data_IF_088564569774
#
_entry.id   IF_088564569774
#
_cell.length_a   1.000
_cell.length_b   1.000
_cell.length_c   1.000
_cell.angle_alpha   90.00
_cell.angle_beta   90.00
_cell.angle_gamma   90.00
#
_symmetry.space_group_name_H-M   'P 1'
#
loop_
_entity.id
_entity.type
_entity.pdbx_description
1 polymer ?
#
# COMPACT_ATOMS: atom_id res chain seq x y z
N UNK A 1 43.06 53.59 -15.85
CA UNK A 1 42.33 52.98 -15.08
C UNK A 1 42.07 51.37 -15.50
N UNK A 2 42.77 50.57 -14.79
CA UNK A 2 43.20 49.45 -14.63
C UNK A 2 41.95 48.70 -14.78
N UNK A 3 42.34 47.19 -15.42
CA UNK A 3 41.51 45.98 -15.47
C UNK A 3 42.06 45.21 -16.40
N UNK A 4 43.30 43.97 -16.67
CA UNK A 4 43.44 43.29 -17.54
C UNK A 4 42.44 41.71 -17.10
N UNK A 5 42.24 41.41 -18.20
CA UNK A 5 41.67 40.08 -18.12
C UNK A 5 42.85 39.08 -17.92
N UNK A 6 42.68 38.21 -16.70
CA UNK A 6 43.72 37.19 -16.81
C UNK A 6 43.23 35.98 -17.03
N UNK A 7 43.63 35.48 -18.54
CA UNK A 7 42.78 33.99 -18.63
C UNK A 7 43.43 32.65 -17.31
N UNK A 8 42.72 32.07 -16.59
CA UNK A 8 42.80 30.93 -16.09
C UNK A 8 41.89 29.96 -16.52
N UNK A 9 43.33 28.91 -17.39
CA UNK A 9 43.60 27.62 -17.21
C UNK A 9 42.73 26.55 -16.16
N UNK A 10 42.00 25.49 -16.90
CA UNK A 10 41.11 24.69 -16.89
C UNK A 10 42.10 23.83 -16.98
N UNK A 11 42.43 23.88 -15.20
CA UNK A 11 43.09 22.59 -15.30
C UNK A 11 42.28 21.25 -14.50
N UNK A 12 42.43 20.13 -15.42
CA UNK A 12 41.55 18.88 -15.47
C UNK A 12 41.99 18.47 -14.16
N UNK A 13 40.88 17.97 -13.30
CA UNK A 13 41.10 17.52 -11.80
C UNK A 13 40.51 15.88 -12.49
N UNK A 14 41.86 15.22 -12.64
CA UNK A 14 41.72 14.12 -12.47
C UNK A 14 41.26 13.56 -11.02
N UNK A 15 39.96 13.28 -10.63
CA UNK A 15 39.39 12.65 -9.54
C UNK A 15 39.47 11.26 -9.73
N UNK A 16 40.50 10.66 -9.56
CA UNK A 16 40.37 9.29 -9.28
C UNK A 16 39.45 8.74 -8.24
N UNK A 17 38.05 8.41 -8.61
CA UNK A 17 37.18 7.99 -7.78
C UNK A 17 37.52 6.53 -7.39
N UNK A 18 37.73 6.36 -7.12
CA UNK A 18 38.00 5.30 -5.81
C UNK A 18 37.56 5.37 -4.65
N UNK A 19 35.98 5.51 -4.95
CA UNK A 19 35.04 5.60 -4.03
C UNK A 19 34.09 4.13 -3.81
N UNK A 20 35.04 3.79 -2.38
CA UNK A 20 34.42 2.49 -1.84
C UNK A 20 33.47 2.53 -1.82
N UNK A 21 32.40 1.69 -2.39
CA UNK A 21 30.71 1.55 -1.87
C UNK A 21 30.43 1.18 -0.65
N UNK A 22 30.20 1.59 -0.06
CA UNK A 22 29.98 1.52 1.83
C UNK A 22 30.12 2.79 2.30
N UNK A 23 28.85 3.67 2.25
CA UNK A 23 28.63 3.88 3.75
C UNK A 23 27.32 4.82 3.03
N UNK A 24 26.60 4.37 3.82
CA UNK A 24 24.81 5.06 3.66
C UNK A 24 24.91 6.87 4.60
N UNK A 25 24.42 8.07 4.22
CA UNK A 25 24.68 9.17 5.12
C UNK A 25 24.04 9.82 4.23
N UNK A 26 23.10 10.85 5.29
CA UNK A 26 21.90 11.86 5.15
C UNK A 26 22.69 13.05 5.49
N UNK A 27 23.26 14.02 4.68
CA UNK A 27 22.92 15.44 5.18
C UNK A 27 23.88 16.08 4.28
N UNK A 28 23.41 17.47 4.00
CA UNK A 28 23.39 18.66 3.61
C UNK A 28 24.52 18.77 2.03
N UNK A 29 25.48 17.97 2.27
CA UNK A 29 25.96 17.04 0.40
C UNK A 29 25.20 16.66 -0.74
N UNK A 30 24.23 16.41 -0.70
CA UNK A 30 23.06 15.67 -0.98
C UNK A 30 22.98 16.70 -2.91
N UNK A 31 23.02 17.76 -3.21
CA UNK A 31 23.08 18.32 -4.48
C UNK A 31 24.42 18.29 -5.45
N UNK A 32 25.43 18.14 -4.77
CA UNK A 32 26.49 17.69 -5.70
C UNK A 32 26.20 16.33 -6.28
N UNK A 33 26.18 15.60 -5.26
CA UNK A 33 26.00 14.10 -5.80
C UNK A 33 25.01 13.69 -6.51
N UNK A 34 23.98 14.46 -6.55
CA UNK A 34 22.72 14.13 -7.31
C UNK A 34 22.94 14.76 -8.67
N UNK A 35 23.68 15.91 -9.02
CA UNK A 35 24.66 16.38 -10.20
C UNK A 35 25.14 15.63 -10.47
N UNK A 36 26.02 14.73 -10.07
CA UNK A 36 27.08 14.09 -10.32
C UNK A 36 26.54 12.76 -11.08
N UNK A 37 25.22 11.91 -10.43
CA UNK A 37 24.90 11.06 -10.68
C UNK A 37 24.23 11.49 -11.96
N UNK A 38 23.79 12.25 -12.43
CA UNK A 38 22.69 12.34 -13.51
C UNK A 38 23.64 12.95 -14.18
N UNK A 39 24.81 13.43 -14.10
CA UNK A 39 24.97 14.36 -15.23
C UNK A 39 26.42 13.52 -15.75
N UNK A 40 27.05 12.03 -15.14
CA UNK A 40 28.04 11.60 -15.59
C UNK A 40 27.28 10.43 -16.31
N UNK A 41 27.89 10.64 -17.59
CA UNK A 41 27.26 9.65 -18.67
C UNK A 41 27.96 8.10 -19.02
N UNK A 42 27.67 7.03 -18.53
CA UNK A 42 28.16 6.09 -18.76
C UNK A 42 29.31 5.54 -18.80
N UNK A 43 30.14 6.09 -17.70
CA UNK A 43 31.51 5.61 -17.86
C UNK A 43 32.09 3.93 -17.00
N UNK A 44 30.53 3.49 -16.54
CA UNK A 44 30.97 1.88 -16.39
C UNK A 44 28.78 1.32 -16.29
N UNK A 45 28.63 0.89 -17.87
CA UNK A 45 27.28 0.49 -17.72
C UNK A 45 26.83 -1.03 -17.33
N UNK A 46 28.20 -1.57 -16.66
CA UNK A 46 27.83 -3.00 -16.63
C UNK A 46 27.74 -3.03 -14.79
N UNK A 47 27.68 -2.06 -14.07
CA UNK A 47 27.55 -1.83 -12.59
C UNK A 47 25.53 -1.78 -12.20
N UNK A 48 25.05 -2.51 -11.95
CA UNK A 48 23.36 -2.55 -11.44
C UNK A 48 23.35 -1.52 -10.03
N UNK A 49 24.70 -1.24 -9.07
CA UNK A 49 24.87 0.10 -8.11
C UNK A 49 24.50 1.35 -8.81
N UNK A 50 24.79 1.91 -9.89
CA UNK A 50 25.25 3.07 -10.12
C UNK A 50 23.11 3.57 -10.84
N UNK A 51 23.13 2.49 -11.34
CA UNK A 51 21.24 2.80 -11.61
C UNK A 51 20.48 2.49 -10.83
N UNK A 52 20.22 1.81 -9.59
CA UNK A 52 19.51 2.17 -8.85
C UNK A 52 20.18 3.61 -7.79
N UNK A 53 21.02 3.92 -7.68
CA UNK A 53 21.06 5.65 -7.48
C UNK A 53 20.87 6.24 -8.22
N UNK A 54 20.67 6.09 -9.64
CA UNK A 54 20.32 7.22 -10.46
C UNK A 54 18.90 7.18 -10.13
N UNK A 55 18.43 5.87 -10.26
CA UNK A 55 16.93 5.53 -10.02
C UNK A 55 16.17 6.69 -8.80
N UNK A 56 17.08 5.95 -7.54
CA UNK A 56 16.57 7.12 -6.32
C UNK A 56 16.72 8.30 -6.29
N UNK A 57 17.64 9.36 -7.09
CA UNK A 57 17.93 10.24 -7.59
C UNK A 57 16.43 11.03 -8.77
N UNK A 58 16.05 10.02 -9.21
CA UNK A 58 14.26 10.27 -10.06
C UNK A 58 13.22 10.62 -9.29
N UNK A 59 13.28 9.31 -8.26
CA UNK A 59 12.67 9.04 -7.49
C UNK A 59 12.13 10.80 -6.41
N UNK A 60 13.38 11.08 -5.99
CA UNK A 60 13.10 12.25 -5.45
C UNK A 60 13.16 13.61 -6.36
N UNK A 61 13.29 13.56 -7.45
CA UNK A 61 12.98 14.05 -8.35
C UNK A 61 11.20 14.54 -8.88
N UNK A 62 10.39 13.31 -8.25
CA UNK A 62 9.31 12.75 -9.02
C UNK A 62 9.49 12.48 -10.77
N UNK A 63 10.43 11.90 -10.67
CA UNK A 63 10.49 11.48 -12.04
C UNK A 63 10.22 9.82 -12.60
N UNK A 64 8.84 9.28 -11.98
CA UNK A 64 8.85 7.97 -11.98
C UNK A 64 9.49 7.51 -12.82
N UNK A 65 9.16 7.52 -14.22
CA UNK A 65 9.28 6.60 -15.14
C UNK A 65 10.02 6.56 -15.85
N UNK A 66 11.39 7.88 -15.68
CA UNK A 66 12.68 7.59 -15.49
C UNK A 66 13.57 6.24 -14.45
N UNK A 67 12.93 6.69 -13.36
CA UNK A 67 13.22 5.46 -12.38
C UNK A 67 13.02 4.19 -12.65
N UNK A 68 11.54 4.15 -13.06
CA UNK A 68 11.20 2.74 -13.69
C UNK A 68 12.46 2.04 -15.06
N UNK A 69 12.44 2.47 -15.56
CA UNK A 69 13.49 2.20 -16.97
C UNK A 69 15.23 2.17 -16.32
N UNK A 70 15.81 2.65 -14.73
CA UNK A 70 16.87 2.40 -14.89
C UNK A 70 17.06 1.10 -13.85
N UNK A 71 15.53 1.33 -12.73
CA UNK A 71 15.10 0.10 -11.91
C UNK A 71 15.30 -1.60 -13.24
N UNK A 72 14.22 -1.03 -13.90
CA UNK A 72 14.40 -2.04 -15.20
C UNK A 72 15.99 -2.82 -15.25
N UNK A 73 16.82 -1.80 -15.79
CA UNK A 73 18.04 -1.82 -16.20
C UNK A 73 19.17 -2.77 -15.22
N UNK A 74 18.91 -2.27 -13.95
CA UNK A 74 19.54 -2.88 -13.31
C UNK A 74 19.18 -3.92 -12.72
N UNK A 75 17.87 -4.61 -12.74
CA UNK A 75 17.70 -5.66 -12.24
C UNK A 75 18.01 -6.70 -13.79
N UNK A 76 17.69 -6.40 -14.53
CA UNK A 76 18.70 -6.64 -15.97
C UNK A 76 20.16 -7.46 -15.84
N UNK A 77 20.85 -6.17 -15.06
CA UNK A 77 22.40 -6.84 -14.54
C UNK A 77 22.45 -7.36 -13.35
N UNK A 78 21.33 -7.49 -12.12
CA UNK A 78 21.58 -7.93 -11.24
C UNK A 78 20.17 -7.73 -10.59
N UNK A 79 19.60 -9.60 -11.01
CA UNK A 79 18.28 -10.31 -11.18
C UNK A 79 17.68 -10.26 -9.45
N UNK A 80 19.00 -10.13 -8.95
CA UNK A 80 18.75 -10.23 -7.00
C UNK A 80 18.71 -8.99 -6.45
N UNK A 81 18.81 -7.91 -6.82
CA UNK A 81 19.35 -6.66 -6.44
C UNK A 81 17.93 -6.12 -5.55
N UNK A 82 17.97 -6.18 -4.06
CA UNK A 82 16.70 -5.25 -3.28
C UNK A 82 16.38 -3.89 -3.30
N UNK A 83 17.51 -3.58 -3.87
CA UNK A 83 18.04 -1.84 -3.64
C UNK A 83 16.87 -1.29 -5.51
N UNK A 84 16.65 -2.66 -6.40
CA UNK A 84 15.92 -1.98 -7.20
C UNK A 84 15.02 -2.87 -7.32
N UNK A 85 14.33 -3.55 -6.77
CA UNK A 85 13.22 -4.35 -6.75
C UNK A 85 12.42 -3.00 -5.70
N UNK A 86 13.00 -2.61 -4.57
CA UNK A 86 12.25 -1.58 -3.58
C UNK A 86 11.78 -0.16 -4.11
N UNK A 87 13.15 0.20 -4.95
CA UNK A 87 12.70 1.29 -5.78
C UNK A 87 11.53 1.20 -7.17
N UNK A 88 11.54 0.28 -7.94
CA UNK A 88 10.56 0.15 -8.03
C UNK A 88 8.96 -0.17 -8.12
N UNK A 89 8.82 -0.95 -6.96
CA UNK A 89 7.78 -0.88 -6.11
C UNK A 89 7.57 0.11 -6.15
N UNK A 90 8.19 1.13 -5.06
CA UNK A 90 8.08 2.68 -5.13
C UNK A 90 7.39 3.16 -5.95
N UNK A 91 8.37 3.05 -7.01
CA UNK A 91 7.87 4.12 -8.55
C UNK A 91 6.62 3.12 -8.88
N UNK A 92 6.18 2.41 -9.09
CA UNK A 92 5.18 1.38 -9.48
C UNK A 92 3.47 2.03 -8.22
N UNK A 93 4.30 2.32 -6.95
CA UNK A 93 2.98 2.71 -6.20
C UNK A 93 2.64 4.22 -6.76
N UNK A 94 3.76 4.86 -6.75
CA UNK A 94 3.72 6.20 -7.38
C UNK A 94 2.85 6.51 -8.93
N UNK A 95 3.23 5.43 -9.52
CA UNK A 95 2.20 4.99 -10.75
C UNK A 95 0.81 4.65 -10.37
N UNK A 96 0.51 3.96 -9.24
CA UNK A 96 -1.00 3.59 -9.45
C UNK A 96 -0.96 2.14 -9.68
N UNK A 97 0.22 1.79 -9.84
CA UNK A 97 0.40 -0.26 -10.44
C UNK A 97 0.21 -1.01 -9.09
N UNK A 98 -0.78 -0.80 -7.77
CA UNK A 98 -0.57 -1.58 -6.73
C UNK A 98 -0.08 -3.04 -6.92
N UNK A 99 -0.35 -4.00 -7.98
CA UNK A 99 -0.42 -5.58 -7.96
C UNK A 99 1.21 -5.73 -7.84
N UNK A 100 1.83 -4.96 -9.09
CA UNK A 100 3.50 -5.14 -9.19
C UNK A 100 3.93 -4.69 -8.47
N UNK A 101 3.96 -3.23 -7.78
CA UNK A 101 4.43 -2.76 -6.66
C UNK A 101 4.73 -4.03 -6.09
N UNK A 102 3.25 -4.18 -5.29
CA UNK A 102 3.59 -5.65 -3.78
C UNK A 102 4.10 -6.82 -4.39
N UNK A 103 3.96 -7.53 -5.73
CA UNK A 103 5.00 -8.39 -6.08
C UNK A 103 6.23 -8.10 -5.95
N UNK A 104 6.67 -6.69 -6.05
CA UNK A 104 8.40 -6.76 -6.59
C UNK A 104 8.97 -6.31 -4.98
N UNK A 105 8.06 -5.75 -4.06
CA UNK A 105 8.34 -5.75 -2.66
C UNK A 105 7.65 -7.00 -1.80
N UNK A 106 7.53 -7.92 -2.34
CA UNK A 106 7.36 -9.34 -2.14
C UNK A 106 8.66 -9.87 -2.18
N UNK A 107 9.33 -9.95 -3.28
CA UNK A 107 10.56 -10.98 -3.88
C UNK A 107 11.58 -10.74 -2.81
N UNK A 108 11.70 -9.67 -1.85
CA UNK A 108 12.56 -9.24 -0.76
C UNK A 108 12.36 -9.97 0.22
N UNK A 109 11.97 -11.57 0.39
CA UNK A 109 11.51 -12.19 2.04
C UNK A 109 12.75 -12.30 2.47
N UNK A 110 14.18 -12.54 1.62
CA UNK A 110 15.40 -13.52 1.82
C UNK A 110 16.37 -12.48 2.32
N UNK A 111 16.31 -11.38 1.91
CA UNK A 111 17.66 -10.79 2.03
C UNK A 111 17.08 -9.39 2.52
N UNK A 112 16.34 -9.31 3.74
CA UNK A 112 15.61 -7.59 4.57
C UNK A 112 16.89 -7.50 5.38
N UNK A 113 18.04 -7.96 5.71
CA UNK A 113 19.27 -7.57 6.57
C UNK A 113 19.89 -6.15 6.36
N UNK A 114 19.62 -5.67 5.15
CA UNK A 114 20.53 -4.31 5.15
C UNK A 114 18.95 -2.71 4.69
N UNK A 115 17.71 -3.52 4.70
CA UNK A 115 16.64 -2.45 4.57
C UNK A 115 15.93 -2.12 5.79
N UNK A 116 15.79 -2.37 7.09
CA UNK A 116 15.22 -2.40 8.33
C UNK A 116 13.83 -2.55 8.35
N UNK A 117 12.80 -1.32 8.70
CA UNK A 117 11.71 -1.70 8.59
C UNK A 117 10.77 -0.87 7.60
N UNK A 118 11.33 -0.36 6.74
CA UNK A 118 11.13 0.12 5.02
C UNK A 118 10.80 -0.20 3.92
N UNK A 119 11.30 -1.63 3.89
CA UNK A 119 10.56 -2.53 3.37
C UNK A 119 8.92 -2.64 3.81
N UNK A 120 8.97 -3.46 5.02
CA UNK A 120 7.30 -4.01 5.23
C UNK A 120 6.61 -2.36 5.40
N UNK A 121 6.57 -1.28 6.05
CA UNK A 121 6.73 0.08 6.03
C UNK A 121 5.95 0.16 4.56
N UNK A 122 6.70 0.25 3.69
CA UNK A 122 5.99 0.87 2.24
C UNK A 122 5.23 -0.39 1.84
N UNK A 123 5.49 -1.99 1.99
CA UNK A 123 4.31 -3.01 1.74
C UNK A 123 2.42 -2.76 2.67
N UNK A 124 2.84 -2.29 3.68
CA UNK A 124 1.44 -1.57 4.27
C UNK A 124 1.11 -0.58 3.69
N UNK A 125 1.56 0.24 3.25
CA UNK A 125 1.50 1.61 2.30
C UNK A 125 0.61 1.26 1.36
N UNK A 126 1.25 0.17 0.24
CA UNK A 126 1.38 -0.56 -0.87
C UNK A 126 -0.18 -1.16 -0.86
N UNK A 127 -0.37 -2.01 0.24
CA UNK A 127 -1.72 -2.96 0.40
C UNK A 127 -2.94 -2.07 1.00
N UNK A 128 -2.77 -1.09 1.93
CA UNK A 128 -3.62 -0.26 2.33
C UNK A 128 -4.33 0.78 0.84
N UNK A 129 -3.39 1.54 -0.19
CA UNK A 129 -3.83 2.19 -1.35
C UNK A 129 -4.00 0.94 -2.11
N UNK A 130 -3.97 -0.23 -2.31
CA UNK A 130 -4.60 -1.07 -2.98
C UNK A 130 -5.76 -1.23 -2.96
N UNK A 131 -6.28 -1.30 -1.55
CA UNK A 131 -7.54 -1.58 -1.18
C UNK A 131 -8.62 -0.47 -1.04
N UNK A 132 -8.19 0.82 -0.93
CA UNK A 132 -8.72 2.18 -1.46
C UNK A 132 -8.65 2.08 -2.67
N UNK A 133 -8.27 1.96 -3.47
CA UNK A 133 -8.71 2.10 -4.80
C UNK A 133 -9.69 0.83 -5.42
N UNK A 134 -9.64 -0.20 -4.97
CA UNK A 134 -10.46 -1.35 -5.51
C UNK A 134 -11.94 -1.15 -4.60
N UNK A 135 -11.72 -0.44 -2.94
CA UNK A 135 -13.08 -0.40 -2.31
C UNK A 135 -13.59 1.35 -3.53
N UNK A 136 -12.87 2.37 -3.67
CA UNK A 136 -13.09 3.51 -4.55
C UNK A 136 -13.99 3.20 -5.60
N UNK A 137 -13.46 2.64 -6.08
CA UNK A 137 -13.85 1.43 -7.51
C UNK A 137 -15.42 1.00 -7.12
N UNK A 138 -15.87 -0.02 -5.96
CA UNK A 138 -16.26 -0.35 -5.92
C UNK A 138 -17.74 0.50 -5.27
N UNK A 139 -17.23 1.64 -4.24
CA UNK A 139 -17.94 2.52 -4.06
C UNK A 139 -18.83 3.33 -5.46
N UNK A 140 -17.98 3.70 -6.00
CA UNK A 140 -18.66 4.12 -7.52
C UNK A 140 -19.45 3.11 -7.83
N UNK A 141 -19.26 2.04 -8.38
CA UNK A 141 -20.82 1.64 -8.97
C UNK A 141 -21.77 1.43 -8.32
N UNK A 142 -21.65 0.82 -6.87
CA UNK A 142 -22.63 1.00 -6.05
C UNK A 142 -23.65 2.36 -6.43
N UNK A 143 -23.26 3.48 -6.58
CA UNK A 143 -23.70 4.95 -6.21
C UNK A 143 -24.08 5.22 -7.63
N UNK A 144 -23.32 4.44 -8.68
CA UNK A 144 -24.37 4.81 -10.04
C UNK A 144 -25.35 3.92 -10.33
N UNK A 145 -25.34 2.44 -9.61
CA UNK A 145 -26.48 1.84 -9.55
C UNK A 145 -27.57 2.63 -8.65
N UNK A 146 -27.30 2.64 -7.86
CA UNK A 146 -28.05 3.78 -6.26
C UNK A 146 -28.96 4.98 -7.56
N UNK A 147 -28.19 5.48 -7.73
CA UNK A 147 -28.64 6.69 -8.88
C UNK A 147 -29.47 6.41 -10.12
N UNK A 148 -29.19 5.16 -10.97
CA UNK A 148 -29.96 4.59 -12.17
C UNK A 148 -31.08 3.77 -11.60
N UNK A 149 -31.10 3.34 -10.76
CA UNK A 149 -32.49 2.52 -10.17
C UNK A 149 -33.16 3.57 -9.60
N UNK A 150 -33.17 4.92 -8.76
CA UNK A 150 -33.76 5.95 -8.39
C UNK A 150 -34.37 6.42 -9.72
N UNK A 151 -33.66 6.80 -10.65
CA UNK A 151 -34.25 7.54 -11.91
C UNK A 151 -35.04 6.57 -12.79
N UNK A 152 -35.24 5.16 -12.49
CA UNK A 152 -36.04 4.39 -13.25
C UNK A 152 -37.38 4.84 -12.24
N UNK A 153 -37.23 4.16 -10.59
CA UNK A 153 -38.39 4.42 -9.86
C UNK A 153 -39.44 6.01 -9.87
N UNK A 154 -38.65 7.09 -10.00
CA UNK A 154 -38.83 8.10 -10.22
C UNK A 154 -39.98 8.20 -11.56
N UNK A 155 -38.84 7.84 -12.96
CA UNK A 155 -39.53 7.75 -14.24
C UNK A 155 -40.70 6.85 -14.32
N UNK A 156 -41.04 6.05 -13.95
CA UNK A 156 -41.77 4.67 -13.78
C UNK A 156 -43.28 5.52 -12.88
N UNK A 157 -42.80 5.85 -11.59
CA UNK A 157 -43.61 6.61 -11.13
C UNK A 157 -44.51 7.82 -11.77
N UNK A 158 -43.49 8.88 -12.34
CA UNK A 158 -43.96 9.73 -13.36
C UNK A 158 -44.93 9.18 -14.46
N UNK A 159 -44.49 8.27 -15.02
CA UNK A 159 -45.56 7.30 -15.94
C UNK A 159 -46.59 6.71 -15.77
N UNK A 160 -47.04 6.28 -14.66
CA UNK A 160 -48.09 5.50 -13.89
C UNK A 160 -49.06 6.97 -12.94
N UNK A 161 -48.28 7.93 -12.73
CA UNK A 161 -49.70 9.28 -12.47
C UNK A 161 -50.19 9.84 -13.83
N UNK A 162 -48.78 10.14 -14.71
CA UNK A 162 -49.57 10.59 -15.71
C UNK A 162 -51.02 9.74 -16.75
N UNK A 163 -50.42 8.49 -16.82
CA UNK A 163 -51.79 7.65 -17.27
C UNK A 163 -53.09 7.48 -16.30
N UNK A 164 -52.91 7.72 -14.65
CA UNK A 164 -53.73 7.98 -13.95
C UNK A 164 -54.65 9.65 -13.74
N UNK A 165 -54.01 9.93 -14.08
CA UNK A 165 -54.03 11.73 -14.83
C UNK A 165 -55.14 11.91 -15.49
N UNK A 166 -54.55 11.37 -16.97
CA UNK A 166 -54.81 10.96 -18.12
C UNK A 166 -56.41 10.09 -17.88
N UNK A 167 -56.48 9.42 -17.68
CA UNK A 167 -58.29 8.33 -16.63
C UNK A 167 -59.19 9.16 -15.85
N UNK A 168 -58.69 10.46 -14.97
CA UNK A 168 -59.35 10.99 -14.15
C UNK A 168 -60.15 11.89 -14.49
N UNK A 169 -60.99 12.49 -15.54
CA UNK A 169 -61.87 13.26 -15.89
C UNK A 169 -63.18 13.30 -14.75
N UNK A 170 -63.22 12.18 -14.00
CA UNK A 170 -64.08 11.86 -12.56
C UNK A 170 -63.88 12.48 -11.41
N UNK A 171 -64.58 12.88 -10.52
CA UNK A 171 -64.56 13.38 -9.72
C UNK A 171 -63.81 12.33 -8.14
N UNK A 172 -63.43 11.27 -8.32
CA UNK A 172 -63.73 9.81 -7.44
C UNK A 172 -62.09 9.35 -7.53
N UNK A 173 -61.62 9.67 -8.24
CA UNK A 173 -60.09 9.19 -8.78
C UNK A 173 -59.18 9.84 -7.62
N UNK A 174 -58.47 10.97 -6.50
CA UNK A 174 -57.22 11.60 -5.90
C UNK A 174 -57.23 10.26 -5.45
N UNK A 175 -58.07 9.61 -4.51
CA UNK A 175 -57.64 8.56 -3.37
C UNK A 175 -56.98 7.32 -4.17
N UNK A 176 -56.74 7.23 -5.56
CA UNK A 176 -55.91 6.23 -6.11
C UNK A 176 -54.46 6.63 -6.76
N UNK A 177 -54.61 8.11 -7.34
CA UNK A 177 -53.48 9.02 -6.99
C UNK A 177 -52.34 9.14 -6.19
N UNK A 178 -53.00 8.99 -4.67
CA UNK A 178 -52.69 8.73 -3.69
C UNK A 178 -51.75 7.75 -3.21
N UNK A 179 -52.63 6.21 -3.32
CA UNK A 179 -51.72 5.03 -3.18
C UNK A 179 -50.88 4.64 -4.18
N UNK A 180 -50.69 5.31 -5.26
CA UNK A 180 -49.97 5.59 -6.39
C UNK A 180 -48.40 5.53 -6.19
N UNK A 181 -48.40 6.69 -5.58
CA UNK A 181 -47.97 7.99 -5.11
C UNK A 181 -47.14 7.15 -3.39
N UNK A 182 -47.58 7.25 -2.97
CA UNK A 182 -47.37 6.32 -1.47
C UNK A 182 -46.54 4.67 -2.02
N UNK A 183 -46.62 4.10 -3.32
CA UNK A 183 -46.34 2.94 -3.67
C UNK A 183 -45.00 2.89 -3.88
N UNK A 184 -44.76 4.12 -4.56
CA UNK A 184 -43.45 4.14 -5.36
C UNK A 184 -42.59 5.08 -4.15
N UNK A 185 -42.58 5.87 -3.29
CA UNK A 185 -42.45 6.33 -2.00
C UNK A 185 -42.10 5.01 -1.33
N UNK A 186 -42.65 4.21 -1.15
CA UNK A 186 -42.30 2.76 -0.41
C UNK A 186 -41.04 2.49 -0.97
N UNK A 187 -40.96 2.02 -2.11
CA UNK A 187 -39.92 1.05 -3.41
C UNK A 187 -38.60 2.04 -3.05
N UNK A 188 -38.80 3.73 -3.27
CA UNK A 188 -38.20 4.22 -2.95
C UNK A 188 -37.03 4.36 -1.46
N UNK A 189 -37.99 4.52 -0.27
CA UNK A 189 -37.33 4.24 1.23
C UNK A 189 -36.82 2.17 0.97
N UNK A 190 -37.57 1.60 0.63
CA UNK A 190 -36.95 -0.02 0.70
C UNK A 190 -35.66 -0.15 0.38
N UNK A 191 -35.40 0.34 -1.07
CA UNK A 191 -34.36 0.94 -2.07
C UNK A 191 -33.53 1.46 -1.22
N UNK A 192 -33.60 2.77 -0.53
CA UNK A 192 -32.53 3.55 0.18
C UNK A 192 -32.12 3.04 1.55
N UNK A 193 -32.94 2.03 2.12
CA UNK A 193 -32.76 1.15 2.88
C UNK A 193 -31.63 0.03 2.90
N UNK A 194 -32.25 -0.76 1.59
CA UNK A 194 -30.89 -1.47 1.24
C UNK A 194 -29.24 -1.14 1.37
N UNK A 195 -29.29 -0.15 0.84
CA UNK A 195 -27.81 0.48 0.29
C UNK A 195 -27.33 0.65 1.73
N UNK A 196 -28.36 1.83 2.68
CA UNK A 196 -27.71 1.93 4.18
C UNK A 196 -27.29 0.61 4.60
N UNK A 197 -28.06 -0.71 4.60
CA UNK A 197 -27.78 -1.92 5.19
C UNK A 197 -26.14 -2.36 4.78
N UNK A 198 -25.86 -1.64 3.41
CA UNK A 198 -24.43 -1.85 3.27
C UNK A 198 -23.19 -1.41 3.43
N UNK A 199 -23.68 0.54 3.60
CA UNK A 199 -23.15 1.10 4.52
C UNK A 199 -22.43 0.95 5.70
N UNK A 200 -23.48 0.18 6.52
CA UNK A 200 -23.27 -0.74 7.77
C UNK A 200 -22.19 -1.08 7.73
N UNK A 201 -22.08 -2.44 6.99
CA UNK A 201 -21.46 -3.46 6.90
C UNK A 201 -19.78 -2.81 6.47
N UNK A 202 -19.88 -1.87 5.85
CA UNK A 202 -18.26 -1.22 5.56
C UNK A 202 -17.84 0.03 6.59
N UNK A 203 -18.53 0.06 8.04
CA UNK A 203 -17.75 0.30 9.27
C UNK A 203 -16.88 -0.35 9.72
N UNK A 204 -16.07 0.46 9.87
CA UNK A 204 -14.50 -0.49 10.45
C UNK A 204 -14.68 -1.97 11.30
N UNK A 205 -14.92 -2.92 10.91
CA UNK A 205 -14.72 -3.99 11.48
C UNK A 205 -13.70 -4.21 12.79
N UNK A 206 -13.85 -4.69 14.14
CA UNK A 206 -13.59 -4.29 15.37
C UNK A 206 -12.58 -6.17 14.58
N UNK A 207 -11.26 -6.05 15.28
CA UNK A 207 -10.32 -7.23 15.43
C UNK A 207 -10.81 -8.07 16.58
N UNK A 208 -11.31 -8.93 16.48
CA UNK A 208 -11.40 -9.84 17.65
C UNK A 208 -9.79 -9.95 18.48
N UNK A 209 -10.13 -10.01 19.93
CA UNK A 209 -8.88 -9.67 20.45
C UNK A 209 -7.86 -10.95 20.67
N UNK A 210 -8.41 -12.23 20.58
CA UNK A 210 -7.64 -13.45 20.46
C UNK A 210 -6.57 -13.74 19.04
N UNK A 211 -6.94 -12.43 17.68
CA UNK A 211 -6.17 -12.70 17.14
C UNK A 211 -5.06 -11.42 17.23
N UNK A 212 -5.05 -10.52 18.32
CA UNK A 212 -3.91 -9.64 18.59
C UNK A 212 -2.98 -10.46 19.58
N UNK A 213 -2.29 -9.64 19.31
CA UNK A 213 -0.48 -10.37 19.85
C UNK A 213 -1.25 -9.83 21.39
N UNK A 214 -0.69 -10.76 22.21
CA UNK A 214 -0.20 -10.04 24.06
C UNK A 214 0.58 -9.29 24.19
N UNK A 215 1.46 -8.90 23.30
CA UNK A 215 2.52 -8.08 23.40
C UNK A 215 2.59 -6.87 22.47
N UNK A 216 2.24 -6.84 20.85
CA UNK A 216 1.86 -5.72 20.42
C UNK A 216 0.64 -4.91 20.90
N UNK A 217 -0.42 -5.82 21.10
CA UNK A 217 -1.96 -5.63 21.06
C UNK A 217 -2.19 -5.18 19.12
N UNK A 218 -1.35 -5.70 18.44
CA UNK A 218 -1.54 -5.72 16.65
C UNK A 218 -2.40 -6.94 16.58
N UNK A 219 -2.97 -7.20 15.40
CA UNK A 219 -3.46 -8.28 14.35
C UNK A 219 -1.73 -9.01 14.20
N UNK A 220 -1.97 -10.31 15.07
CA UNK A 220 -0.37 -11.21 14.84
C UNK A 220 0.02 -11.32 13.42
N UNK A 221 1.16 -11.11 12.50
CA UNK A 221 1.43 -11.85 11.37
C UNK A 221 2.11 -13.45 11.17
N UNK A 222 2.82 -13.47 12.18
CA UNK A 222 3.34 -14.55 12.57
C UNK A 222 2.94 -15.82 13.74
N UNK A 223 1.72 -15.82 13.87
CA UNK A 223 1.71 -16.33 15.36
C UNK A 223 2.16 -17.97 15.90
N UNK A 224 2.79 -17.52 16.40
CA UNK A 224 4.10 -18.63 17.70
C UNK A 224 2.95 -19.07 18.75
N UNK A 225 2.91 -20.53 19.17
CA UNK A 225 2.19 -20.71 20.62
C UNK A 225 3.23 -21.20 21.14
N UNK A 226 3.20 -20.67 22.48
CA UNK A 226 4.50 -21.70 23.61
C UNK A 226 4.26 -23.05 24.14
N UNK A 227 4.94 -23.55 24.65
CA UNK A 227 4.30 -24.53 25.60
C UNK A 227 3.03 -24.20 26.66
N UNK A 228 3.04 -23.29 26.88
CA UNK A 228 2.18 -22.68 27.93
C UNK A 228 0.77 -22.31 27.17
N UNK A 229 0.80 -22.81 25.52
CA UNK A 229 -0.62 -22.98 24.89
C UNK A 229 -0.87 -21.30 25.22
N UNK A 230 0.10 -20.37 25.01
CA UNK A 230 0.04 -18.57 25.01
C UNK A 230 0.26 -18.68 23.93
N UNK A 231 -0.71 -18.02 22.44
CA UNK A 231 -0.18 -17.50 21.07
C UNK A 231 0.77 -16.15 21.04
N UNK A 232 1.56 -16.12 20.60
CA UNK A 232 2.23 -14.96 20.41
C UNK A 232 2.46 -14.31 19.16
N UNK A 233 3.22 -13.17 18.38
CA UNK A 233 3.90 -12.55 17.43
C UNK A 233 5.05 -13.30 17.11
N UNK A 234 5.84 -13.78 16.66
CA UNK A 234 6.83 -14.59 16.84
C UNK A 234 7.97 -12.99 17.04
N UNK A 235 7.69 -12.20 16.25
CA UNK A 235 8.81 -10.68 16.38
C UNK A 235 8.86 -10.40 17.51
N UNK A 236 7.80 -9.93 18.46
CA UNK A 236 7.48 -9.10 19.61
C UNK A 236 7.90 -10.18 20.46
N UNK A 237 7.61 -11.79 20.44
CA UNK A 237 8.23 -12.84 21.45
C UNK A 237 9.92 -13.05 21.31
N UNK A 238 10.03 -12.86 19.90
CA UNK A 238 12.08 -12.80 19.81
C UNK A 238 12.77 -11.41 20.59
N UNK A 239 11.49 -10.44 20.46
CA UNK A 239 12.47 -8.79 21.10
C UNK A 239 12.63 -9.01 22.14
N UNK A 240 11.03 -9.76 22.44
CA UNK A 240 10.81 -9.76 24.63
C UNK A 240 11.82 -10.56 25.14
N UNK A 241 11.86 -11.37 24.62
CA UNK A 241 12.86 -12.66 25.10
C UNK A 241 14.41 -12.39 24.66
N UNK A 242 15.15 -11.93 23.91
CA UNK A 242 15.83 -11.18 24.10
C UNK A 242 16.73 -10.39 24.79
N UNK A 243 15.51 -8.91 24.90
CA UNK A 243 15.52 -7.92 25.98
C UNK A 243 15.98 -8.40 27.49
N UNK A 244 14.36 -9.65 28.03
CA UNK A 244 14.14 -9.99 29.21
C UNK A 244 15.28 -11.20 29.44
N UNK A 245 15.86 -12.13 28.44
CA UNK A 245 17.03 -13.06 28.60
C UNK A 245 18.60 -12.89 29.12
N UNK A 246 18.58 -11.27 29.14
CA UNK A 246 20.00 -10.90 29.77
C UNK A 246 19.99 -11.11 31.25
N UNK A 247 18.99 -11.84 31.72
CA UNK A 247 18.78 -12.34 33.06
C UNK A 247 18.99 -13.33 33.54
N UNK A 248 18.73 -14.21 32.32
CA UNK A 248 18.09 -16.08 32.88
C UNK A 248 18.85 -17.00 32.37
N UNK A 249 19.01 -17.96 32.85
CA UNK A 249 19.63 -19.06 32.35
C UNK A 249 19.71 -19.79 31.25
N UNK A 250 20.60 -20.36 30.09
CA UNK A 250 20.44 -20.91 28.60
C UNK A 250 18.98 -21.91 28.96
N UNK A 251 19.45 -22.97 29.73
CA UNK A 251 18.69 -24.16 29.87
C UNK A 251 16.87 -23.31 29.77
N UNK A 252 16.54 -22.28 30.45
CA UNK A 252 15.41 -21.92 30.23
C UNK A 252 14.68 -21.15 28.80
N UNK A 253 16.05 -20.76 27.98
CA UNK A 253 15.55 -20.41 26.68
C UNK A 253 15.37 -21.02 25.51
N UNK A 254 15.94 -22.25 26.01
CA UNK A 254 16.33 -23.40 24.60
C UNK A 254 14.57 -24.23 24.72
N UNK A 255 13.99 -24.13 26.17
CA UNK A 255 12.02 -25.07 26.12
C UNK A 255 11.53 -23.55 25.75
N UNK A 256 11.61 -22.64 25.37
CA UNK A 256 10.84 -21.57 24.54
C UNK A 256 10.73 -21.97 23.02
N UNK A 257 12.15 -21.72 22.59
CA UNK A 257 12.53 -22.04 21.18
C UNK A 257 11.92 -23.24 20.41
N UNK A 258 10.99 -23.76 20.90
CA UNK A 258 10.54 -24.54 20.32
C UNK A 258 9.12 -24.55 20.45
N UNK A 259 8.91 -22.91 19.66
CA UNK A 259 7.73 -22.21 19.64
C UNK A 259 7.05 -23.00 18.07
N UNK A 260 6.33 -23.99 18.10
CA UNK A 260 5.36 -24.45 17.18
C UNK A 260 4.76 -23.37 16.12
N UNK A 261 4.56 -22.80 15.39
CA UNK A 261 3.93 -22.36 14.12
C UNK A 261 2.35 -22.74 14.49
N UNK A 262 1.04 -21.85 15.03
CA UNK A 262 0.10 -21.83 15.39
C UNK A 262 -1.08 -21.92 13.82
N UNK A 263 -1.08 -23.15 13.12
CA UNK A 263 -2.02 -23.15 11.87
C UNK A 263 -2.94 -22.74 12.08
N UNK A 264 -3.95 -23.05 13.20
CA UNK A 264 -5.19 -23.08 13.07
C UNK A 264 -5.40 -21.28 13.26
N UNK A 265 -4.68 -20.38 14.06
CA UNK A 265 -4.86 -18.82 13.93
C UNK A 265 -4.01 -18.47 12.76
N UNK A 266 -2.98 -18.93 12.21
CA UNK A 266 -2.92 -19.22 10.95
C UNK A 266 -4.11 -18.59 9.50
N UNK A 267 -4.72 -20.00 9.61
CA UNK A 267 -5.59 -19.88 8.87
C UNK A 267 -7.14 -19.17 9.30
N UNK A 268 -7.18 -18.83 10.23
CA UNK A 268 -8.42 -17.58 10.90
C UNK A 268 -8.07 -16.04 10.12
N UNK A 269 -6.35 -16.04 10.54
CA UNK A 269 -5.71 -14.71 9.98
C UNK A 269 -6.00 -14.67 8.68
N UNK A 270 -5.63 -15.98 7.95
CA UNK A 270 -6.24 -15.79 6.59
C UNK A 270 -7.53 -15.61 6.25
N UNK A 271 -8.21 -15.81 6.92
CA UNK A 271 -9.80 -15.66 6.13
C UNK A 271 -10.26 -14.83 6.85
N UNK A 272 -9.82 -13.97 7.99
CA UNK A 272 -9.91 -12.33 7.94
C UNK A 272 -9.35 -11.30 6.89
N UNK A 273 -8.27 -11.84 6.34
CA UNK A 273 -7.76 -10.99 5.70
C UNK A 273 -8.03 -11.00 4.42
N UNK A 274 -8.69 -12.12 3.96
CA UNK A 274 -9.46 -12.72 2.20
C UNK A 274 -10.79 -11.92 2.30
#
# INVERSE_FOLDING_TARGET
>A
MRRGAHRKHIRGYQISCQLSCTTPFLSEGGGLLFKALLFCPNRNPSVAVYYTNRALCYVKLQQYDKALADCKHALELDSQSVKAHFFLGQCQLELENYEEAIGNLQRDKEQRLNFGDDIPSALRIAKKKRWNSIEEKRISQENELHAYLTKLILAEKERELDDRVKQSEDSQNGGEICKTKSKHDKYLIDMDELFSQVDEKRKKREIPDYLCGKISFELMREPCITPSGITYDRKDIEEHLQVTSQSASPAAQWRLFDSCMNSDISEALLRLLS
#
